data_IF_385870906297
#
_entry.id   IF_385870906297
#
_cell.length_a   1.000
_cell.length_b   1.000
_cell.length_c   1.000
_cell.angle_alpha   90.00
_cell.angle_beta   90.00
_cell.angle_gamma   90.00
#
_symmetry.space_group_name_H-M   'P 1'
#
loop_
_entity.id
_entity.type
_entity.pdbx_description
1 polymer ?
#
# COMPACT_ATOMS: atom_id res chain seq x y z
N UNK A 1 -5.22 20.72 -10.01
CA UNK A 1 -4.75 22.63 -9.99
C UNK A 1 -3.08 22.41 -10.01
N UNK A 2 -2.63 22.68 -10.89
CA UNK A 2 -0.93 22.56 -11.62
C UNK A 2 -0.73 23.92 -11.06
N UNK A 3 0.06 24.21 -9.87
CA UNK A 3 0.78 25.26 -9.09
C UNK A 3 1.78 26.12 -10.23
N UNK A 4 1.43 27.09 -11.01
CA UNK A 4 3.01 27.70 -11.21
C UNK A 4 4.01 28.09 -9.99
N UNK A 5 4.93 28.16 -10.25
CA UNK A 5 5.50 28.59 -9.87
C UNK A 5 6.42 30.19 -10.41
N UNK A 6 6.92 31.37 -9.56
CA UNK A 6 7.50 32.16 -9.91
C UNK A 6 8.56 32.17 -10.88
N UNK A 7 8.44 33.15 -11.51
CA UNK A 7 10.28 32.96 -11.89
C UNK A 7 11.04 33.94 -11.36
N UNK A 8 12.06 33.02 -11.52
CA UNK A 8 13.37 33.96 -10.64
C UNK A 8 14.71 34.87 -11.38
N UNK A 9 14.49 36.22 -10.73
CA UNK A 9 15.49 36.61 -11.24
C UNK A 9 16.77 37.32 -10.08
N UNK A 10 17.94 37.56 -10.58
CA UNK A 10 19.12 38.12 -9.94
C UNK A 10 18.91 38.53 -9.10
N UNK A 11 19.04 38.60 -7.56
CA UNK A 11 18.30 39.34 -6.33
C UNK A 11 17.08 39.09 -6.07
N UNK A 12 16.75 38.25 -6.60
CA UNK A 12 14.76 37.38 -6.20
C UNK A 12 15.24 37.05 -4.44
N UNK A 13 14.33 37.50 -3.98
CA UNK A 13 14.16 36.39 -2.65
C UNK A 13 14.74 34.82 -2.92
N UNK A 14 14.73 34.06 -1.91
CA UNK A 14 14.24 32.67 -2.11
C UNK A 14 13.02 32.30 -2.09
N UNK A 15 13.10 31.32 -3.00
CA UNK A 15 11.32 30.48 -3.25
C UNK A 15 10.86 29.84 -1.48
N UNK A 16 10.17 30.00 -1.30
CA UNK A 16 9.60 29.02 -0.03
C UNK A 16 8.24 28.24 -0.55
N UNK A 17 7.93 27.07 -0.02
CA UNK A 17 6.53 26.32 -0.18
C UNK A 17 6.26 26.59 0.85
N UNK A 18 5.38 26.92 1.93
CA UNK A 18 4.61 26.79 2.79
C UNK A 18 3.90 25.66 2.91
N UNK A 19 2.93 25.24 2.15
CA UNK A 19 2.05 24.48 2.17
C UNK A 19 1.81 23.54 0.50
N UNK A 20 3.16 22.54 0.61
CA UNK A 20 3.33 21.40 -0.39
C UNK A 20 2.00 21.02 -0.49
N UNK A 21 1.54 20.36 -1.82
CA UNK A 21 0.48 19.50 -2.10
C UNK A 21 1.58 18.26 -3.05
N UNK A 22 2.02 17.80 -2.07
CA UNK A 22 2.62 16.66 -2.13
C UNK A 22 2.57 15.20 -1.31
N UNK A 23 2.18 14.40 -2.08
CA UNK A 23 1.93 12.99 -1.00
C UNK A 23 3.19 12.08 -1.38
N UNK A 24 3.88 11.12 -0.46
CA UNK A 24 4.83 10.17 -0.30
C UNK A 24 4.53 9.22 0.28
N UNK A 25 4.64 8.50 -0.37
CA UNK A 25 3.99 6.70 -0.12
C UNK A 25 5.20 6.02 0.05
N UNK A 26 5.64 5.51 1.58
CA UNK A 26 6.13 4.39 1.89
C UNK A 26 5.89 3.01 1.23
N UNK A 27 6.66 2.49 0.60
CA UNK A 27 5.79 1.25 -0.26
C UNK A 27 7.19 0.26 0.43
N UNK A 28 6.99 -0.91 0.64
CA UNK A 28 7.66 -2.02 0.89
C UNK A 28 8.72 -2.49 -0.58
N UNK A 29 9.90 -2.79 -0.51
CA UNK A 29 10.66 -2.63 -1.68
C UNK A 29 10.45 -4.71 -1.86
N UNK A 30 10.11 -4.50 -3.23
CA UNK A 30 9.65 -5.91 -3.83
C UNK A 30 11.43 -6.77 -4.11
N UNK A 31 12.42 -6.53 -4.26
CA UNK A 31 13.83 -7.06 -4.15
C UNK A 31 14.85 -6.33 -2.72
N UNK A 32 15.67 -7.33 -2.63
CA UNK A 32 16.21 -7.49 -1.24
C UNK A 32 16.62 -6.17 -1.80
N UNK A 33 17.00 -4.79 -0.63
CA UNK A 33 17.75 -3.67 -0.46
C UNK A 33 18.76 -3.68 0.57
N UNK A 34 19.58 -2.97 0.32
CA UNK A 34 20.23 -2.91 1.64
C UNK A 34 19.66 -2.37 2.60
N UNK A 35 20.08 -2.23 4.32
CA UNK A 35 19.06 -2.12 5.09
C UNK A 35 19.16 -0.28 5.53
N UNK A 36 20.07 0.48 4.85
CA UNK A 36 20.14 1.56 4.73
C UNK A 36 19.12 2.46 3.69
N UNK A 37 18.82 1.59 2.97
CA UNK A 37 17.93 1.87 1.64
C UNK A 37 16.12 1.68 1.76
N UNK A 38 15.51 2.90 1.98
CA UNK A 38 13.93 3.29 1.87
C UNK A 38 13.66 3.73 0.65
N UNK A 39 12.39 3.09 0.19
CA UNK A 39 11.90 3.29 -1.08
C UNK A 39 10.59 4.02 -0.98
N UNK A 40 10.64 5.17 -1.65
CA UNK A 40 8.88 5.81 -1.59
C UNK A 40 7.99 5.89 -3.36
N UNK A 41 6.81 6.04 -3.10
CA UNK A 41 6.25 6.35 -4.32
C UNK A 41 6.26 8.09 -3.92
N UNK A 42 6.53 8.98 -5.03
CA UNK A 42 6.38 10.16 -4.95
C UNK A 42 5.78 10.22 -6.19
N UNK A 43 5.42 12.36 -6.10
CA UNK A 43 4.87 12.75 -7.25
C UNK A 43 5.68 12.85 -8.79
N UNK A 44 5.18 13.04 -9.65
CA UNK A 44 6.03 13.17 -11.02
C UNK A 44 6.80 14.61 -11.19
N UNK A 45 6.56 15.38 -10.27
CA UNK A 45 6.38 16.94 -10.73
C UNK A 45 8.03 16.94 -9.41
N UNK A 46 8.29 16.47 -8.57
CA UNK A 46 8.74 16.41 -7.33
C UNK A 46 10.46 15.64 -8.04
N UNK A 47 11.31 16.81 -7.27
CA UNK A 47 12.83 16.22 -7.70
C UNK A 47 13.35 15.79 -6.14
N UNK A 48 14.34 15.08 -6.34
CA UNK A 48 15.16 14.57 -5.30
C UNK A 48 15.74 15.69 -4.17
N UNK A 49 16.06 16.51 -4.75
CA UNK A 49 16.18 18.30 -3.34
C UNK A 49 14.75 17.94 -3.35
N UNK A 50 13.53 18.30 -3.63
CA UNK A 50 12.59 18.33 -2.73
C UNK A 50 12.19 16.81 -1.69
N UNK A 51 12.33 15.93 -2.08
CA UNK A 51 12.24 14.44 -1.61
C UNK A 51 13.11 15.03 0.32
N UNK A 52 14.42 15.22 -0.63
CA UNK A 52 15.66 15.44 0.68
C UNK A 52 15.24 16.74 1.88
N UNK A 53 14.63 17.46 1.09
CA UNK A 53 13.99 18.63 2.26
C UNK A 53 13.05 18.40 3.03
N UNK A 54 11.66 17.51 2.49
CA UNK A 54 10.76 17.11 2.86
C UNK A 54 10.69 15.84 3.61
N UNK A 55 11.36 15.03 3.72
CA UNK A 55 11.93 14.44 4.85
C UNK A 55 12.83 14.82 5.90
N UNK A 56 13.37 15.86 5.48
CA UNK A 56 14.99 16.62 6.46
C UNK A 56 14.13 17.39 7.52
N UNK A 57 12.84 18.25 6.68
CA UNK A 57 11.96 18.92 7.76
C UNK A 57 10.50 19.11 8.15
N UNK A 58 10.01 18.00 7.47
CA UNK A 58 8.49 17.46 8.11
C UNK A 58 9.20 16.52 8.94
N UNK A 59 9.42 15.39 8.63
CA UNK A 59 9.93 13.98 9.57
C UNK A 59 11.16 14.04 10.49
N UNK A 60 12.15 14.98 10.25
CA UNK A 60 13.18 15.35 11.18
C UNK A 60 14.41 13.97 10.61
N UNK A 61 14.41 13.49 9.32
CA UNK A 61 15.14 12.25 8.58
C UNK A 61 16.08 12.69 8.06
N UNK A 62 17.23 12.01 8.73
CA UNK A 62 18.68 12.95 7.90
C UNK A 62 18.72 11.69 6.62
N UNK A 63 19.05 12.25 5.39
CA UNK A 63 19.49 11.57 4.16
C UNK A 63 20.83 11.96 3.62
N UNK A 64 21.19 10.84 3.10
CA UNK A 64 22.18 10.63 2.43
C UNK A 64 22.54 10.90 1.45
N UNK A 65 21.92 9.74 0.55
CA UNK A 65 21.75 9.99 -0.75
C UNK A 65 20.57 9.60 -1.43
N UNK A 66 19.80 9.89 -2.47
CA UNK A 66 18.41 9.95 -3.05
C UNK A 66 18.74 9.39 -4.50
N UNK A 67 17.83 8.54 -4.71
CA UNK A 67 18.66 8.09 -6.40
C UNK A 67 16.75 8.27 -6.70
N UNK A 68 16.32 8.77 -7.78
CA UNK A 68 14.88 8.56 -8.66
C UNK A 68 14.84 7.99 -9.76
N UNK A 69 14.21 6.89 -10.14
CA UNK A 69 13.61 6.62 -11.70
C UNK A 69 12.15 6.75 -12.00
N UNK A 70 11.57 7.14 -12.73
CA UNK A 70 10.08 7.00 -13.47
C UNK A 70 10.27 5.57 -13.84
N UNK A 71 8.91 5.01 -13.27
CA UNK A 71 8.42 3.88 -13.90
C UNK A 71 7.12 3.84 -14.37
N UNK A 72 6.87 3.00 -15.64
CA UNK A 72 6.03 3.00 -17.25
C UNK A 72 5.52 2.07 -15.98
N UNK A 73 3.91 2.55 -16.06
CA UNK A 73 2.79 1.60 -15.41
C UNK A 73 2.58 0.62 -17.10
N UNK A 74 1.91 -0.74 -16.84
CA UNK A 74 1.50 -1.10 -17.97
C UNK A 74 0.66 -0.98 -19.17
N UNK A 75 0.50 -0.80 -20.10
CA UNK A 75 -0.55 -0.44 -21.29
C UNK A 75 -1.05 -1.66 -22.03
N UNK A 76 -0.74 -2.61 -21.97
CA UNK A 76 -1.45 -3.78 -22.25
C UNK A 76 -2.65 -4.66 -22.38
N UNK A 77 -3.51 -4.03 -20.68
CA UNK A 77 -4.97 -4.51 -20.69
C UNK A 77 -5.69 -3.57 -21.74
N UNK A 78 -6.45 -4.42 -22.02
CA UNK A 78 -7.92 -3.92 -22.58
C UNK A 78 -9.57 -4.08 -22.12
N UNK A 79 -10.20 -3.26 -22.73
CA UNK A 79 -11.43 -3.32 -22.02
C UNK A 79 -12.47 -3.89 -22.94
N UNK A 80 -13.66 -4.44 -22.52
CA UNK A 80 -14.60 -5.39 -23.49
C UNK A 80 -14.77 -4.24 -24.56
N UNK A 81 -14.68 -2.95 -24.88
CA UNK A 81 -14.84 -2.62 -26.08
C UNK A 81 -13.67 -2.25 -26.86
N UNK A 82 -12.77 -2.84 -26.51
CA UNK A 82 -11.18 -3.43 -27.05
C UNK A 82 -10.39 -2.35 -26.83
N UNK A 83 -10.08 -1.18 -25.98
CA UNK A 83 -9.71 -0.26 -26.12
C UNK A 83 -8.44 -0.25 -24.96
N UNK A 84 -7.86 0.77 -25.11
CA UNK A 84 -6.47 0.06 -24.31
C UNK A 84 -6.31 1.02 -22.93
N UNK A 85 -6.12 0.54 -21.74
CA UNK A 85 -6.35 0.57 -19.95
C UNK A 85 -5.22 1.35 -19.44
N UNK A 86 -4.73 2.25 -19.47
CA UNK A 86 -3.00 3.01 -19.44
C UNK A 86 -3.27 2.63 -18.03
N UNK A 87 -1.97 2.32 -17.55
CA UNK A 87 -1.99 2.24 -15.34
C UNK A 87 -1.16 3.42 -15.34
N UNK A 88 -1.33 4.09 -14.62
CA UNK A 88 -0.68 5.79 -14.03
C UNK A 88 0.84 5.42 -14.11
N UNK A 89 1.28 6.48 -14.44
CA UNK A 89 2.85 5.82 -14.48
C UNK A 89 3.12 6.61 -12.56
N UNK A 90 4.07 6.04 -12.48
CA UNK A 90 4.53 6.85 -11.23
C UNK A 90 6.03 6.63 -10.65
N UNK A 91 6.87 8.07 -10.04
CA UNK A 91 7.80 7.73 -9.92
C UNK A 91 8.54 7.17 -8.58
N UNK A 92 9.53 6.53 -8.43
CA UNK A 92 10.21 5.82 -7.73
C UNK A 92 11.51 6.26 -7.16
N UNK A 93 11.30 6.81 -5.78
CA UNK A 93 12.64 7.08 -4.97
C UNK A 93 13.06 6.27 -3.85
N UNK A 94 14.47 5.73 -4.17
CA UNK A 94 15.55 5.13 -3.65
C UNK A 94 16.29 6.23 -2.15
N UNK A 95 15.94 6.16 -1.22
CA UNK A 95 16.29 6.76 -0.38
C UNK A 95 17.46 6.46 0.89
N UNK A 96 18.70 6.89 0.47
CA UNK A 96 19.55 6.20 1.67
C UNK A 96 19.69 6.72 2.89
N UNK A 97 19.27 6.28 3.54
CA UNK A 97 20.01 6.96 5.14
C UNK A 97 21.32 7.85 5.77
N UNK A 98 20.77 8.70 6.31
CA UNK A 98 22.52 8.75 6.72
C UNK A 98 22.77 8.39 8.26
N UNK A 99 24.00 8.47 9.00
CA UNK A 99 24.31 8.09 10.21
C UNK A 99 24.30 6.76 10.12
N UNK A 100 24.40 5.64 9.24
CA UNK A 100 24.48 4.39 9.65
C UNK A 100 22.70 3.80 10.40
N UNK A 101 22.02 4.28 9.98
CA UNK A 101 20.68 3.55 10.43
C UNK A 101 20.07 3.10 9.65
N UNK A 102 19.61 1.79 10.36
CA UNK A 102 18.84 1.05 9.18
C UNK A 102 17.03 1.25 9.70
N UNK A 103 16.32 0.36 8.31
CA UNK A 103 15.29 0.73 8.34
C UNK A 103 14.55 -0.68 7.97
N UNK A 104 13.74 -1.23 8.38
CA UNK A 104 12.80 -2.40 7.65
C UNK A 104 11.78 -2.18 7.45
N UNK A 105 11.10 -2.35 6.53
CA UNK A 105 9.27 -1.88 6.86
C UNK A 105 8.77 -2.76 7.61
N UNK A 106 7.76 -2.06 8.53
CA UNK A 106 7.21 -3.54 9.86
C UNK A 106 5.76 -3.58 9.05
N UNK A 107 5.31 -5.18 9.71
CA UNK A 107 4.61 -5.58 9.44
C UNK A 107 3.29 -5.08 9.45
N UNK A 108 2.44 -4.75 8.40
CA UNK A 108 1.34 -4.00 9.22
C UNK A 108 0.14 -4.36 9.36
N UNK A 109 -0.11 -5.87 9.13
CA UNK A 109 -0.96 -6.95 8.72
C UNK A 109 -0.15 -8.33 10.08
N UNK A 110 -0.31 -8.29 11.25
CA UNK A 110 0.11 -9.01 11.55
C UNK A 110 -0.85 -10.12 12.04
N UNK A 111 -1.16 -11.47 12.21
CA UNK A 111 -2.08 -12.28 12.40
C UNK A 111 -2.64 -12.05 13.58
N UNK A 112 -4.10 -11.70 13.52
CA UNK A 112 -4.86 -11.47 14.69
C UNK A 112 -5.02 -12.51 15.63
N UNK A 113 -4.92 -13.02 16.46
CA UNK A 113 -5.75 -13.76 17.68
C UNK A 113 -6.77 -14.07 17.49
N UNK A 114 -7.31 -15.41 16.47
CA UNK A 114 -8.54 -15.57 16.39
C UNK A 114 -9.47 -15.18 17.77
N UNK A 115 -9.93 -14.33 18.82
CA UNK A 115 -10.82 -14.07 19.70
C UNK A 115 -12.05 -13.59 18.90
N UNK A 116 -12.12 -14.15 18.40
CA UNK A 116 -13.94 -13.86 17.69
C UNK A 116 -14.84 -12.89 18.95
N UNK A 117 -14.90 -11.86 18.78
CA UNK A 117 -15.91 -10.90 19.65
C UNK A 117 -17.13 -11.79 19.08
N UNK A 118 -17.91 -11.90 20.47
CA UNK A 118 -19.03 -12.59 20.45
C UNK A 118 -20.40 -11.37 20.36
N UNK A 119 -20.62 -12.09 18.56
CA UNK A 119 -21.49 -11.23 18.03
C UNK A 119 -21.64 -10.97 16.69
N UNK A 120 -19.62 -11.22 15.92
CA UNK A 120 -19.23 -10.99 15.14
C UNK A 120 -19.92 -11.83 13.81
N UNK A 121 -19.38 -11.12 12.74
CA UNK A 121 -19.48 -12.03 11.77
C UNK A 121 -19.44 -13.44 11.24
N UNK A 122 -17.87 -13.42 11.46
CA UNK A 122 -16.98 -14.44 11.54
C UNK A 122 -17.88 -15.29 12.77
N UNK A 123 -17.88 -15.36 13.64
CA UNK A 123 -18.70 -16.30 14.64
C UNK A 123 -20.27 -16.93 13.60
N UNK A 124 -21.17 -15.68 13.11
CA UNK A 124 -22.13 -16.45 12.67
C UNK A 124 -21.88 -17.17 11.16
N UNK A 125 -20.47 -17.02 10.57
CA UNK A 125 -20.38 -17.43 9.22
C UNK A 125 -19.90 -19.08 9.82
N UNK A 126 -19.13 -19.23 11.17
CA UNK A 126 -18.83 -20.73 11.70
C UNK A 126 -20.33 -21.41 12.15
N UNK A 127 -20.74 -21.01 12.93
CA UNK A 127 -22.31 -21.43 13.11
C UNK A 127 -23.20 -21.97 11.92
N UNK A 128 -23.09 -21.14 10.83
CA UNK A 128 -23.81 -22.16 9.77
C UNK A 128 -22.29 -22.47 8.86
N UNK A 129 -21.35 -22.65 9.28
CA UNK A 129 -20.61 -23.90 8.59
C UNK A 129 -20.68 -25.26 9.30
N UNK A 130 -21.18 -24.91 10.96
CA UNK A 130 -21.35 -26.27 11.48
C UNK A 130 -22.78 -26.69 11.44
N UNK A 131 -23.87 -25.52 11.21
CA UNK A 131 -24.67 -26.09 10.95
C UNK A 131 -25.15 -27.00 9.51
N UNK A 132 -24.44 -26.46 8.20
CA UNK A 132 -24.59 -27.22 7.24
C UNK A 132 -23.66 -28.77 7.30
N UNK A 133 -22.19 -28.75 8.00
CA UNK A 133 -21.74 -29.87 8.22
C UNK A 133 -22.65 -31.12 8.79
N UNK A 134 -23.25 -30.50 9.44
CA UNK A 134 -24.06 -31.13 10.80
C UNK A 134 -25.25 -31.95 9.53
N UNK A 135 -26.12 -31.20 8.52
CA UNK A 135 -26.91 -31.09 7.46
C UNK A 135 -26.59 -32.21 6.45
N UNK A 136 -25.08 -32.07 6.51
CA UNK A 136 -24.66 -33.26 5.33
C UNK A 136 -24.85 -34.49 5.79
N UNK A 137 -24.54 -34.48 6.76
CA UNK A 137 -24.46 -35.76 7.56
C UNK A 137 -25.52 -36.76 7.39
N UNK A 138 -26.02 -37.07 5.50
CA UNK A 138 -27.02 -38.13 5.24
C UNK A 138 -26.61 -39.83 6.13
N UNK A 139 -27.06 -40.39 6.53
CA UNK A 139 -27.34 -42.29 6.59
C UNK A 139 -27.59 -42.79 5.18
N UNK A 140 -26.38 -43.21 4.15
CA UNK A 140 -27.00 -43.86 2.93
C UNK A 140 -27.74 -44.94 3.05
N UNK A 141 -28.25 -45.31 4.33
CA UNK A 141 -28.81 -47.08 5.07
C UNK A 141 -30.20 -46.51 4.89
N UNK A 142 -30.72 -45.03 4.95
CA UNK A 142 -32.18 -44.49 4.92
C UNK A 142 -32.95 -44.23 3.96
N UNK A 143 -32.43 -44.94 2.81
CA UNK A 143 -32.95 -44.86 1.69
C UNK A 143 -33.87 -43.27 1.32
N UNK A 144 -33.18 -42.05 1.68
CA UNK A 144 -34.08 -40.62 1.87
C UNK A 144 -35.32 -40.59 2.68
N UNK A 145 -35.62 -41.44 3.50
CA UNK A 145 -36.37 -41.33 4.93
C UNK A 145 -35.63 -40.09 5.75
N UNK A 146 -36.60 -38.95 6.26
CA UNK A 146 -36.18 -37.82 7.07
C UNK A 146 -35.64 -37.91 8.58
N UNK A 147 -34.52 -37.85 8.99
CA UNK A 147 -34.07 -37.93 10.68
C UNK A 147 -34.97 -37.42 11.35
N UNK A 148 -35.74 -36.54 11.07
CA UNK A 148 -37.16 -35.12 12.23
C UNK A 148 -37.88 -36.53 12.87
N UNK A 149 -38.39 -37.68 12.77
CA UNK A 149 -38.92 -38.15 13.76
C UNK A 149 -38.57 -39.52 14.07
N UNK A 150 -38.32 -39.55 15.20
CA UNK A 150 -37.69 -40.57 16.32
C UNK A 150 -38.48 -41.34 16.90
N UNK A 151 -39.62 -42.30 15.70
CA UNK A 151 -40.14 -43.13 16.70
C UNK A 151 -39.68 -44.35 16.68
#
# INVERSE_FOLDING_TARGET
LTKRYPLYQLGNPQLRIFRPNWFLTLVRPGKEQPPDTVQFRIPMEMTKYDVKNYLEKIYDVPVGAIRTRIQFGSNKKRNHLHQKVKQPDYKVAYVQLAQGQTFTFPDIFPEKELKHEEGSMEEMQEKFMEDEKQRQRLDPRRGGVTEWFGL
#
